data_IF_943623466909
#
_entry.id   IF_943623466909
#
_cell.length_a   1.000
_cell.length_b   1.000
_cell.length_c   1.000
_cell.angle_alpha   90.00
_cell.angle_beta   90.00
_cell.angle_gamma   90.00
#
_symmetry.space_group_name_H-M   'P 1'
#
loop_
_entity.id
_entity.type
_entity.pdbx_description
1 polymer ?
#
# COMPACT_ATOMS: atom_id res chain seq x y z
N UNK A 1 16.61 -45.48 20.19
CA UNK A 1 16.31 -43.96 21.12
C UNK A 1 16.72 -43.01 20.16
N UNK A 2 18.11 -43.02 19.89
CA UNK A 2 17.87 -41.47 19.25
C UNK A 2 17.41 -41.07 18.08
N UNK A 3 17.17 -42.60 17.19
CA UNK A 3 15.79 -42.49 15.70
C UNK A 3 15.07 -42.24 15.91
N UNK A 4 14.26 -42.69 16.62
CA UNK A 4 12.49 -41.88 16.99
C UNK A 4 12.41 -40.38 17.55
N UNK A 5 13.95 -39.78 18.36
CA UNK A 5 13.88 -38.52 18.64
C UNK A 5 13.70 -37.66 17.06
N UNK A 6 15.10 -38.24 16.80
CA UNK A 6 15.32 -37.66 15.41
C UNK A 6 13.96 -37.30 13.99
N UNK A 7 13.40 -38.75 14.28
CA UNK A 7 12.14 -38.83 13.63
C UNK A 7 11.12 -38.19 13.95
N UNK A 8 10.71 -37.29 15.56
CA UNK A 8 9.79 -36.39 15.82
C UNK A 8 10.14 -35.40 15.77
N UNK A 9 11.40 -35.40 15.99
CA UNK A 9 11.73 -33.58 15.25
C UNK A 9 11.87 -33.06 13.93
N UNK A 10 11.73 -34.30 13.21
CA UNK A 10 11.60 -34.25 12.05
C UNK A 10 10.28 -33.58 11.24
N UNK A 11 8.97 -34.43 11.98
CA UNK A 11 7.77 -34.28 12.17
C UNK A 11 7.19 -32.99 12.11
N UNK A 12 7.80 -32.25 13.95
CA UNK A 12 7.20 -31.28 14.22
C UNK A 12 7.54 -30.11 13.62
N UNK A 13 9.05 -30.02 12.76
CA UNK A 13 9.82 -29.47 11.66
C UNK A 13 8.81 -29.24 10.64
N UNK A 14 8.15 -30.01 10.06
CA UNK A 14 7.44 -30.45 8.45
C UNK A 14 5.81 -29.52 9.23
N UNK A 15 5.70 -29.75 10.06
CA UNK A 15 3.88 -29.45 10.83
C UNK A 15 4.52 -27.64 10.91
N UNK A 16 5.05 -27.52 11.58
CA UNK A 16 5.55 -25.64 11.36
C UNK A 16 5.83 -25.46 10.22
N UNK A 17 6.76 -25.93 9.56
CA UNK A 17 6.64 -25.10 7.96
C UNK A 17 5.31 -25.55 7.05
N UNK A 18 4.68 -26.43 7.38
CA UNK A 18 3.20 -26.22 6.78
C UNK A 18 2.43 -25.30 7.09
N UNK A 19 2.31 -25.04 9.01
CA UNK A 19 1.90 -24.18 9.08
C UNK A 19 2.40 -22.59 8.88
N UNK A 20 3.52 -22.23 8.66
CA UNK A 20 4.28 -21.34 7.90
C UNK A 20 3.88 -20.76 6.60
N UNK A 21 3.49 -22.05 5.88
CA UNK A 21 3.52 -22.01 4.17
C UNK A 21 1.88 -21.54 4.22
N UNK A 22 1.32 -21.60 5.15
CA UNK A 22 -0.71 -21.59 4.89
C UNK A 22 -0.62 -20.04 5.08
N UNK A 23 0.01 -19.61 7.03
CA UNK A 23 0.13 -18.62 6.82
C UNK A 23 1.07 -17.48 5.74
N UNK A 24 1.75 -17.78 5.24
CA UNK A 24 2.17 -16.81 4.23
C UNK A 24 0.94 -16.79 2.87
N UNK A 25 0.50 -17.51 2.65
CA UNK A 25 0.02 -17.86 1.14
C UNK A 25 -1.60 -17.09 2.05
N UNK A 26 -2.21 -16.80 3.08
CA UNK A 26 -3.27 -16.22 3.27
C UNK A 26 -2.71 -14.39 3.67
N UNK A 27 -1.38 -14.49 4.38
CA UNK A 27 -1.17 -13.04 4.15
C UNK A 27 -0.77 -12.10 2.70
N UNK A 28 0.04 -13.07 1.93
CA UNK A 28 -0.03 -12.65 0.17
C UNK A 28 -1.30 -12.22 -0.18
N UNK A 29 -2.13 -13.25 0.29
CA UNK A 29 -3.87 -12.83 -0.66
C UNK A 29 -3.85 -11.57 0.08
N UNK A 30 -4.03 -11.42 1.44
CA UNK A 30 -4.33 -10.47 2.12
C UNK A 30 -3.75 -8.49 1.67
N UNK A 31 -2.62 -8.95 1.37
CA UNK A 31 -1.96 -8.02 0.41
C UNK A 31 -2.09 -7.57 -0.44
N UNK A 32 -2.73 -8.54 -1.32
CA UNK A 32 -3.33 -8.39 -2.65
C UNK A 32 -4.63 -7.73 -2.82
N UNK A 33 -5.51 -8.15 -1.51
CA UNK A 33 -6.54 -7.80 -1.25
C UNK A 33 -6.64 -6.29 -0.84
N UNK A 34 -5.39 -5.81 -0.31
CA UNK A 34 -5.79 -5.10 0.71
C UNK A 34 -5.18 -3.79 -0.42
N UNK A 35 -4.26 -4.11 -1.50
CA UNK A 35 -4.03 -3.37 -2.23
C UNK A 35 -4.62 -3.15 -3.53
N UNK A 36 -5.80 -4.29 -3.73
CA UNK A 36 -6.81 -3.95 -4.99
C UNK A 36 -7.93 -2.80 -4.05
N UNK A 37 -8.26 -2.82 -2.90
CA UNK A 37 -9.06 -1.85 -2.19
C UNK A 37 -8.56 -0.75 -2.14
N UNK A 38 -7.56 -0.61 -1.45
CA UNK A 38 -7.17 0.46 -1.48
C UNK A 38 -6.93 1.33 -2.62
N UNK A 39 -6.38 0.62 -3.90
CA UNK A 39 -6.46 1.39 -5.70
C UNK A 39 -8.16 1.79 -5.74
N UNK A 40 -8.95 0.86 -5.36
CA UNK A 40 -10.12 0.92 -5.88
C UNK A 40 -10.91 2.39 -4.96
N UNK A 41 -10.39 2.55 -3.77
CA UNK A 41 -10.46 3.72 -2.98
C UNK A 41 -9.50 5.06 -3.16
N UNK A 42 -8.87 4.87 -3.74
CA UNK A 42 -8.04 5.69 -4.56
C UNK A 42 -8.35 6.64 -5.71
N UNK A 43 -9.32 5.56 -6.69
CA UNK A 43 -9.41 6.09 -7.84
C UNK A 43 -10.76 6.64 -7.86
N UNK A 44 -11.89 6.03 -6.81
CA UNK A 44 -13.09 6.92 -6.37
C UNK A 44 -12.88 8.00 -5.55
N UNK A 45 -11.87 8.08 -4.80
CA UNK A 45 -11.45 9.23 -4.46
C UNK A 45 -10.83 10.36 -4.96
N UNK A 46 -9.80 10.56 -6.18
CA UNK A 46 -9.40 10.95 -7.00
C UNK A 46 -10.57 11.29 -7.83
N UNK A 47 -11.70 10.41 -9.01
CA UNK A 47 -13.16 11.02 -9.17
C UNK A 47 -13.84 11.74 -8.64
N UNK A 48 -14.01 11.53 -7.19
CA UNK A 48 -15.00 12.32 -6.32
C UNK A 48 -14.02 13.83 -6.38
N UNK A 49 -12.99 13.74 -6.29
CA UNK A 49 -12.15 15.27 -5.78
C UNK A 49 -11.81 16.00 -7.06
N UNK A 50 -11.83 15.29 -8.08
CA UNK A 50 -11.29 15.95 -9.37
C UNK A 50 -12.56 16.69 -9.96
N UNK A 51 -14.13 15.46 -9.96
CA UNK A 51 -15.70 15.82 -10.42
C UNK A 51 -15.80 17.00 -9.72
N UNK A 52 -15.91 17.08 -8.18
CA UNK A 52 -16.00 18.12 -7.18
C UNK A 52 -15.56 19.34 -7.46
N UNK A 53 -14.63 19.10 -7.33
CA UNK A 53 -13.21 19.99 -7.40
C UNK A 53 -13.23 21.11 -8.83
N UNK A 54 -13.22 20.03 -9.75
CA UNK A 54 -13.60 21.04 -11.55
C UNK A 54 -15.22 21.73 -11.13
N UNK A 55 -15.81 21.53 -11.11
CA UNK A 55 -17.32 21.81 -10.69
C UNK A 55 -17.21 22.89 -10.06
N UNK A 56 -16.52 23.12 -9.19
CA UNK A 56 -16.89 24.10 -7.87
C UNK A 56 -15.78 25.57 -8.54
N UNK A 57 -14.66 25.25 -9.40
CA UNK A 57 -13.64 26.15 -9.98
C UNK A 57 -14.10 26.91 -11.01
N UNK A 58 -14.74 25.77 -12.02
CA UNK A 58 -15.48 26.13 -13.01
C UNK A 58 -16.75 27.58 -13.08
N UNK A 59 -16.93 27.36 -11.65
CA UNK A 59 -18.45 28.42 -11.10
C UNK A 59 -17.41 29.49 -10.30
N UNK A 60 -16.09 29.00 -9.82
CA UNK A 60 -15.30 30.53 -9.09
C UNK A 60 -15.05 31.10 -10.43
N UNK A 61 -14.31 30.43 -11.64
CA UNK A 61 -13.86 31.24 -12.44
C UNK A 61 -14.63 32.18 -13.45
N UNK A 62 -16.17 31.67 -13.46
CA UNK A 62 -16.85 32.34 -14.53
C UNK A 62 -17.39 33.74 -13.35
N UNK A 63 -16.99 33.67 -11.75
CA UNK A 63 -17.07 34.88 -11.22
C UNK A 63 -16.44 35.79 -10.39
N UNK A 64 -15.06 35.68 -11.16
CA UNK A 64 -13.72 35.41 -10.38
C UNK A 64 -12.35 35.58 -11.18
N UNK A 65 -11.59 36.64 -11.58
CA UNK A 65 -9.71 36.20 -11.95
C UNK A 65 -8.96 35.44 -11.03
N UNK A 66 -9.56 36.04 -9.89
CA UNK A 66 -8.35 34.88 -8.94
C UNK A 66 -8.45 34.20 -8.07
N UNK A 67 -8.73 32.91 -8.84
CA UNK A 67 -9.08 31.45 -8.57
C UNK A 67 -7.63 30.66 -8.29
N UNK A 68 -6.48 31.03 -8.52
CA UNK A 68 -5.70 30.23 -9.09
C UNK A 68 -5.11 29.75 -7.78
N UNK A 69 -5.00 30.04 -6.29
CA UNK A 69 -4.23 29.53 -5.59
C UNK A 69 -5.11 27.98 -5.40
N UNK A 70 -6.85 27.93 -5.33
CA UNK A 70 -7.61 26.86 -4.66
C UNK A 70 -7.11 25.59 -6.01
N UNK A 71 -6.93 26.73 -7.01
CA UNK A 71 -6.60 25.65 -8.26
C UNK A 71 -5.32 25.04 -8.19
N UNK A 72 -3.98 25.84 -7.86
CA UNK A 72 -2.76 25.01 -7.70
C UNK A 72 -2.92 24.12 -6.64
N UNK A 73 -3.46 24.42 -5.36
CA UNK A 73 -3.91 23.58 -4.06
C UNK A 73 -4.40 22.14 -4.69
N UNK A 74 -5.33 22.27 -5.56
CA UNK A 74 -6.06 20.98 -6.15
C UNK A 74 -5.38 20.35 -6.72
N UNK A 75 -4.35 20.90 -7.56
CA UNK A 75 -2.98 20.74 -8.93
C UNK A 75 -2.47 19.56 -7.77
N UNK A 76 -1.92 20.36 -6.69
CA UNK A 76 -1.05 19.84 -5.86
C UNK A 76 -1.29 18.42 -5.12
N UNK A 77 -2.68 18.87 -4.60
CA UNK A 77 -2.78 17.82 -3.97
C UNK A 77 -3.18 16.08 -5.00
N UNK A 78 -3.69 16.65 -6.27
CA UNK A 78 -3.55 15.36 -7.19
C UNK A 78 -2.68 14.65 -7.50
N UNK A 79 -1.36 15.41 -7.52
CA UNK A 79 0.35 15.37 -7.83
C UNK A 79 0.70 14.27 -6.79
N UNK A 80 0.14 14.49 -5.06
CA UNK A 80 0.25 13.72 -4.37
C UNK A 80 -0.38 12.81 -3.85
N UNK A 81 -1.62 12.74 -4.46
CA UNK A 81 -2.44 11.69 -4.44
C UNK A 81 -2.11 10.47 -5.44
N UNK A 82 -1.41 11.22 -6.64
CA UNK A 82 -0.63 10.20 -7.44
C UNK A 82 0.66 9.80 -7.09
N UNK A 83 1.27 10.13 -6.77
CA UNK A 83 2.29 9.58 -6.32
C UNK A 83 2.26 8.75 -4.92
N UNK A 84 1.15 8.81 -4.09
CA UNK A 84 0.68 8.09 -3.16
C UNK A 84 0.59 6.41 -3.44
N UNK A 85 -0.60 6.52 -4.75
CA UNK A 85 -0.76 5.42 -5.28
C UNK A 85 0.67 4.72 -6.14
N UNK A 86 1.29 5.72 -6.82
CA UNK A 86 2.84 5.18 -7.25
C UNK A 86 3.02 4.17 -6.37
N UNK A 87 3.35 4.77 -5.16
CA UNK A 87 4.42 4.19 -4.15
C UNK A 87 3.68 3.17 -3.43
N UNK A 88 2.35 2.68 -3.20
CA UNK A 88 2.10 1.34 -2.77
C UNK A 88 1.90 0.44 -3.79
N UNK A 89 1.84 0.64 -5.18
CA UNK A 89 1.86 -0.05 -6.33
C UNK A 89 3.09 -0.92 -6.71
N UNK A 90 4.02 -0.01 -6.21
CA UNK A 90 5.75 -0.15 -6.54
C UNK A 90 6.08 -0.98 -5.12
N UNK A 91 5.81 -0.78 -4.16
CA UNK A 91 5.78 -1.58 -3.00
C UNK A 91 5.42 -2.51 -3.09
N UNK A 92 4.02 -3.28 -3.17
CA UNK A 92 3.43 -3.81 -3.55
C UNK A 92 4.06 -5.43 -4.54
N UNK A 93 4.49 -4.56 -6.29
CA UNK A 93 5.33 -5.09 -7.17
C UNK A 93 6.46 -5.92 -6.53
N UNK A 94 7.02 -4.85 -5.43
CA UNK A 94 8.29 -5.47 -4.63
C UNK A 94 8.06 -6.75 -3.75
N UNK A 95 6.84 -6.63 -3.27
CA UNK A 95 6.83 -7.85 -2.33
C UNK A 95 5.93 -8.92 -2.33
N UNK A 96 5.21 -8.85 -3.75
CA UNK A 96 4.73 -10.16 -4.22
C UNK A 96 5.73 -11.22 -4.40
N UNK A 97 6.97 -10.88 -5.11
CA UNK A 97 7.60 -12.09 -5.78
C UNK A 97 8.66 -12.79 -4.47
N UNK A 98 8.68 -11.49 -3.56
CA UNK A 98 9.71 -12.21 -2.50
C UNK A 98 8.75 -13.35 -1.34
N UNK A 99 7.08 -13.11 -1.52
CA UNK A 99 6.23 -13.63 -0.80
C UNK A 99 6.01 -14.91 -1.47
N UNK A 100 5.78 -14.73 -2.67
CA UNK A 100 5.45 -15.89 -3.49
C UNK A 100 7.02 -17.20 -3.17
N UNK A 101 8.38 -17.12 -3.23
CA UNK A 101 9.25 -17.31 -2.99
C UNK A 101 9.15 -18.09 -1.28
N UNK A 102 8.51 -16.97 -0.77
CA UNK A 102 8.67 -17.39 1.02
C UNK A 102 7.88 -18.49 0.82
N UNK A 103 6.79 -18.67 0.35
CA UNK A 103 5.87 -19.75 0.56
C UNK A 103 5.90 -21.12 -0.35
N UNK A 104 7.05 -20.84 -1.08
CA UNK A 104 7.64 -21.82 -1.78
C UNK A 104 8.62 -22.69 -1.11
N UNK A 105 9.61 -21.68 -0.36
CA UNK A 105 10.48 -22.16 0.54
C UNK A 105 9.60 -23.10 1.85
N UNK A 106 8.50 -22.38 2.37
CA UNK A 106 8.04 -23.36 3.57
C UNK A 106 7.12 -24.20 3.54
N UNK A 107 6.66 -24.25 2.04
CA UNK A 107 6.31 -25.65 1.18
C UNK A 107 7.09 -26.46 1.03
N UNK A 108 8.03 -26.35 0.28
CA UNK A 108 9.20 -27.51 0.26
C UNK A 108 9.87 -27.51 1.72
N UNK A 109 10.43 -26.97 2.60
CA UNK A 109 10.67 -27.28 3.96
C UNK A 109 9.89 -28.40 3.98
N UNK A 110 7.97 -28.50 4.26
CA UNK A 110 6.86 -28.76 4.71
C UNK A 110 7.20 -30.29 4.46
N UNK A 111 7.63 -30.42 3.04
CA UNK A 111 8.04 -31.97 2.73
C UNK A 111 8.81 -32.88 2.64
N UNK A 112 10.12 -31.81 2.41
CA UNK A 112 11.71 -32.35 3.01
C UNK A 112 12.04 -32.15 4.06
N UNK A 113 11.43 -31.06 5.16
CA UNK A 113 11.59 -31.51 6.43
C UNK A 113 13.15 -30.32 7.16
N UNK A 114 13.44 -29.77 6.19
CA UNK A 114 14.79 -28.89 6.17
C UNK A 114 14.39 -28.09 5.74
N UNK A 115 14.85 -26.80 6.58
CA UNK A 115 14.79 -25.49 5.82
C UNK A 115 15.86 -24.68 5.66
N UNK A 116 16.44 -24.18 4.41
CA UNK A 116 17.87 -23.46 4.25
C UNK A 116 17.80 -22.03 4.86
N UNK A 117 18.09 -22.05 6.18
CA UNK A 117 18.61 -20.80 6.55
C UNK A 117 18.97 -19.65 5.71
N UNK A 118 19.60 -19.74 4.87
CA UNK A 118 20.05 -18.63 4.02
C UNK A 118 19.59 -18.32 2.93
N UNK A 119 18.41 -19.04 2.29
CA UNK A 119 17.26 -19.07 1.94
C UNK A 119 16.37 -17.58 2.24
N UNK A 120 16.14 -18.58 3.42
CA UNK A 120 15.08 -17.68 4.50
C UNK A 120 15.59 -16.15 4.98
N UNK A 121 16.82 -16.01 5.04
CA UNK A 121 16.95 -14.50 5.60
C UNK A 121 17.50 -13.58 4.48
N UNK A 122 17.41 -14.25 3.36
CA UNK A 122 17.95 -13.43 2.05
C UNK A 122 16.55 -12.88 1.93
N UNK A 123 15.06 -13.39 1.28
CA UNK A 123 14.03 -13.44 1.33
C UNK A 123 13.46 -12.56 2.68
N UNK A 124 13.68 -12.26 4.16
CA UNK A 124 13.15 -11.78 4.72
C UNK A 124 14.29 -10.35 4.72
N UNK A 125 15.47 -10.70 4.43
CA UNK A 125 15.93 -9.00 3.80
C UNK A 125 15.50 -8.49 2.77
N UNK A 126 14.80 -8.99 1.81
CA UNK A 126 13.89 -8.34 0.78
C UNK A 126 12.71 -7.49 1.18
N UNK A 127 12.47 -8.76 2.02
CA UNK A 127 11.05 -7.81 2.52
C UNK A 127 11.28 -6.73 3.53
N UNK A 128 12.38 -6.58 4.35
CA UNK A 128 12.36 -5.60 5.42
C UNK A 128 13.49 -4.15 4.73
N UNK A 129 13.58 -4.66 3.76
CA UNK A 129 14.04 -3.52 2.20
C UNK A 129 12.85 -2.39 2.30
N UNK A 130 12.10 -3.52 1.55
CA UNK A 130 10.19 -2.82 1.38
C UNK A 130 9.44 -2.19 2.48
N UNK A 131 9.72 -3.28 3.56
CA UNK A 131 8.90 -2.30 5.21
C UNK A 131 9.74 -1.58 5.85
N UNK A 132 10.61 -0.67 5.38
CA UNK A 132 11.88 0.66 5.79
C UNK A 132 11.29 1.59 4.99
N UNK A 133 10.48 1.38 3.89
CA UNK A 133 9.46 2.72 3.24
C UNK A 133 7.96 2.75 3.34
N UNK A 134 7.61 2.00 4.53
CA UNK A 134 6.22 1.71 4.54
C UNK A 134 5.57 3.24 4.78
N UNK A 135 6.16 4.24 5.65
CA UNK A 135 5.80 5.38 5.87
C UNK A 135 5.65 5.97 5.07
N UNK A 136 5.85 5.59 3.50
CA UNK A 136 5.96 6.69 2.63
C UNK A 136 4.49 6.77 2.11
N UNK A 137 3.68 5.61 1.91
CA UNK A 137 2.08 5.92 1.39
C UNK A 137 1.38 6.68 2.45
N UNK A 138 1.52 6.45 3.87
CA UNK A 138 0.42 7.33 4.74
C UNK A 138 0.79 8.70 4.93
N UNK A 139 2.38 9.36 4.35
CA UNK A 139 2.77 10.25 4.82
C UNK A 139 2.61 11.48 3.22
N UNK A 140 2.48 10.30 2.15
CA UNK A 140 1.93 11.17 1.00
C UNK A 140 0.45 11.02 1.09
N UNK A 141 -0.55 10.31 1.51
CA UNK A 141 -1.93 10.61 1.81
C UNK A 141 -2.15 11.11 2.63
N UNK A 142 -1.66 11.79 3.88
CA UNK A 142 -2.03 13.36 4.64
C UNK A 142 -1.53 14.26 3.84
N UNK A 143 -0.75 14.18 3.30
CA UNK A 143 0.03 15.51 2.66
C UNK A 143 -1.01 15.65 1.55
N UNK A 144 -1.49 14.97 0.62
CA UNK A 144 -2.62 15.38 -0.65
C UNK A 144 -3.66 15.35 0.74
N UNK A 145 -4.78 15.15 1.65
CA UNK A 145 -5.33 15.24 2.44
C UNK A 145 -5.48 17.10 2.73
N UNK A 146 -4.37 17.03 3.44
CA UNK A 146 -4.61 18.69 3.09
C UNK A 146 -4.50 19.44 2.57
N UNK A 147 -4.02 19.38 1.30
CA UNK A 147 -4.13 20.17 0.14
C UNK A 147 -5.26 20.30 -0.18
N UNK A 148 -6.87 19.06 -0.23
CA UNK A 148 -7.68 18.88 -0.62
C UNK A 148 -8.34 20.08 0.56
N UNK A 149 -8.25 19.61 1.68
CA UNK A 149 -8.56 20.32 2.82
C UNK A 149 -8.58 22.05 2.74
N UNK A 150 -7.28 22.65 2.61
CA UNK A 150 -7.00 23.68 2.54
C UNK A 150 -7.58 24.28 0.93
N UNK A 151 -7.55 23.63 0.02
CA UNK A 151 -8.22 24.10 -1.50
C UNK A 151 -9.43 23.95 -1.18
N UNK A 152 -10.58 23.13 -0.67
CA UNK A 152 -11.68 23.35 -0.10
C UNK A 152 -12.18 24.38 0.55
N UNK A 153 -11.36 24.70 1.53
CA UNK A 153 -12.11 25.96 2.73
C UNK A 153 -12.16 27.23 1.90
N UNK A 154 -10.96 27.08 1.06
CA UNK A 154 -10.02 28.57 0.14
C UNK A 154 -11.31 28.45 -0.62
N UNK A 155 -11.39 27.89 -1.17
CA UNK A 155 -12.72 27.74 -2.13
C UNK A 155 -13.87 28.07 -1.95
N UNK A 156 -14.46 27.49 -0.46
CA UNK A 156 -15.92 27.74 0.24
C UNK A 156 -15.52 28.87 0.79
N UNK A 157 -14.76 29.49 1.29
CA UNK A 157 -14.83 30.96 2.12
C UNK A 157 -15.25 31.89 0.55
N UNK A 158 -14.84 31.66 -0.75
CA UNK A 158 -14.54 32.60 -1.57
C UNK A 158 -15.92 32.44 -2.23
N UNK A 159 -16.71 31.21 -2.62
CA UNK A 159 -18.08 31.42 -2.96
C UNK A 159 -19.14 31.69 -1.75
N UNK A 160 -18.89 31.70 -0.29
CA UNK A 160 -19.43 32.51 0.90
C UNK A 160 -19.26 33.92 0.54
N UNK A 161 -18.83 34.41 -0.64
CA UNK A 161 -18.83 36.26 -0.83
C UNK A 161 -17.93 37.28 0.21
N UNK A 162 -17.23 36.32 0.76
CA UNK A 162 -15.99 36.94 1.24
C UNK A 162 -14.42 36.98 0.65
N UNK A 163 -14.93 38.11 0.13
CA UNK A 163 -13.81 38.23 -1.51
C UNK A 163 -13.62 39.81 -1.02
#
# INVERSE_FOLDING_TARGET
MDRELEAGEIEVDRQLAAHYADRTQVNAANIIDQLAKTSGWLTATLLAVNGGGIAATLKVLEKSTAAAPSLWLFGAGLLWAMLNAFSIQWMASRMVRPMEHLAFLWRKASIEGVVVEADHAALEQALLKVARLSWVPPTLGWISAFCFVIGGLLLGWRLSGHA
#
